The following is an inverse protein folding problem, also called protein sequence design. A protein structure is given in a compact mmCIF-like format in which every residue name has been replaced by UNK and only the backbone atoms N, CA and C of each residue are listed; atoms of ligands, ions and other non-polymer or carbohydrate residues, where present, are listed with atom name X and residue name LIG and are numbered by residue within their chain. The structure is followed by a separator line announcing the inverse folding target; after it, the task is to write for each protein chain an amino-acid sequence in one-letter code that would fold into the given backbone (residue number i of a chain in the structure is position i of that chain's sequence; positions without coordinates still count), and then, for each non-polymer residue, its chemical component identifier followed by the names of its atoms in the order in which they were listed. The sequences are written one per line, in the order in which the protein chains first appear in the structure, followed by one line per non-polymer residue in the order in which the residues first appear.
data_IF_610076259854
#
_entry.id   IF_610076259854
#
_cell.length_a   1.000
_cell.length_b   1.000
_cell.length_c   1.000
_cell.angle_alpha   90.00
_cell.angle_beta   90.00
_cell.angle_gamma   90.00
#
_symmetry.space_group_name_H-M   'P 1'
#
loop_
_entity.id
_entity.type
_entity.pdbx_description
1 polymer ?
#
# COMPACT_ATOMS: atom_id res chain seq x y z
N UNK A 1 2.01 10.69 33.88
CA UNK A 1 0.95 11.22 32.59
C UNK A 1 2.06 9.97 31.80
N UNK A 2 1.53 9.31 30.96
CA UNK A 2 2.16 8.81 29.96
C UNK A 2 2.00 10.22 28.92
N UNK A 3 3.24 9.72 27.86
CA UNK A 3 3.29 11.13 27.16
C UNK A 3 2.35 10.63 25.59
N UNK A 4 1.61 11.34 25.05
CA UNK A 4 0.58 10.73 24.23
C UNK A 4 1.25 10.57 23.01
N UNK A 5 1.91 9.11 22.11
CA UNK A 5 2.49 9.35 21.49
C UNK A 5 1.99 9.93 19.69
N UNK A 6 2.63 10.78 19.05
CA UNK A 6 2.78 10.87 17.86
C UNK A 6 2.58 10.34 16.73
N UNK A 7 1.51 10.30 16.09
CA UNK A 7 1.54 9.42 14.96
C UNK A 7 1.85 10.15 13.54
N UNK A 8 2.21 9.50 12.54
CA UNK A 8 2.43 10.01 11.03
C UNK A 8 1.63 9.05 10.20
N UNK A 9 0.60 9.66 9.46
CA UNK A 9 0.47 8.79 7.92
C UNK A 9 1.04 9.28 6.83
N UNK A 10 1.69 8.65 6.14
CA UNK A 10 2.49 9.00 4.79
C UNK A 10 1.78 8.54 3.95
N UNK A 11 1.96 8.60 2.63
CA UNK A 11 1.24 8.06 1.50
C UNK A 11 1.82 8.75 0.45
N UNK A 12 1.80 7.51 -0.60
CA UNK A 12 1.94 7.37 -1.97
C UNK A 12 0.88 6.79 -3.19
N UNK A 13 -0.16 7.28 -3.67
CA UNK A 13 -1.18 6.63 -4.22
C UNK A 13 -1.00 7.74 -5.72
N UNK A 14 -1.80 6.87 -6.70
CA UNK A 14 -1.95 7.96 -7.92
C UNK A 14 -3.70 7.96 -8.41
N UNK A 15 -4.39 6.84 -7.91
CA UNK A 15 -5.89 6.95 -8.82
C UNK A 15 -6.73 6.98 -7.14
N UNK A 16 -6.35 7.63 -6.38
CA UNK A 16 -7.19 8.00 -4.58
C UNK A 16 -7.19 6.88 -4.07
N UNK A 17 -7.42 5.77 -4.25
CA UNK A 17 -7.86 4.32 -2.98
C UNK A 17 -6.89 4.70 -1.87
N UNK A 18 -5.52 4.60 -2.56
CA UNK A 18 -4.38 4.92 -1.26
C UNK A 18 -4.45 6.19 -0.36
N UNK A 19 -4.71 6.89 -1.01
CA UNK A 19 -5.14 8.32 -0.40
C UNK A 19 -6.53 8.33 0.82
N UNK A 20 -7.41 7.67 -0.38
CA UNK A 20 -9.38 7.26 0.86
C UNK A 20 -8.38 6.22 2.39
N UNK A 21 -7.66 5.60 1.64
CA UNK A 21 -7.43 4.49 3.41
C UNK A 21 -6.59 5.62 4.16
N UNK A 22 -4.97 6.28 3.45
CA UNK A 22 -4.66 6.97 4.75
C UNK A 22 -5.46 8.14 5.57
N UNK A 23 -6.35 8.66 4.93
CA UNK A 23 -7.54 9.42 5.13
C UNK A 23 -8.04 8.96 6.33
N UNK A 24 -8.57 7.73 6.22
CA UNK A 24 -9.37 6.91 7.08
C UNK A 24 -8.75 6.58 8.76
N UNK A 25 -7.27 6.40 8.18
CA UNK A 25 -6.54 6.11 9.21
C UNK A 25 -5.84 7.12 9.82
N UNK A 26 -5.60 8.46 9.30
CA UNK A 26 -5.15 9.34 10.26
C UNK A 26 -6.83 9.88 10.51
N UNK A 27 -7.77 10.00 10.31
CA UNK A 27 -8.92 10.12 11.08
C UNK A 27 -9.43 9.52 12.50
N UNK A 28 -8.39 8.37 12.26
CA UNK A 28 -9.09 7.32 13.03
C UNK A 28 -8.30 6.98 14.47
N UNK A 29 -6.96 7.52 14.39
CA UNK A 29 -6.08 7.82 14.80
C UNK A 29 -5.21 8.82 15.32
N UNK A 30 -6.18 9.98 14.85
CA UNK A 30 -5.80 11.67 15.22
C UNK A 30 -4.24 12.19 14.68
N UNK A 31 -4.45 11.23 13.49
CA UNK A 31 -2.69 11.25 13.29
C UNK A 31 -2.25 12.48 12.12
N UNK A 32 -1.29 13.15 12.16
CA UNK A 32 -0.89 13.68 11.38
C UNK A 32 -0.93 13.24 9.77
N UNK A 33 -1.57 14.09 8.70
CA UNK A 33 -1.51 13.33 6.94
C UNK A 33 -0.27 13.72 6.30
N UNK A 34 0.27 13.41 5.53
CA UNK A 34 1.00 13.83 4.48
C UNK A 34 1.41 12.99 3.31
N UNK A 35 1.24 13.95 1.96
CA UNK A 35 1.58 12.74 0.92
C UNK A 35 3.10 12.41 0.96
N UNK A 36 3.58 11.99 0.55
CA UNK A 36 4.67 11.46 0.44
C UNK A 36 6.17 12.23 -0.02
N UNK A 37 6.07 13.02 -0.83
CA UNK A 37 6.37 14.33 -1.48
C UNK A 37 6.67 15.37 -0.85
N UNK A 38 5.55 15.44 -0.34
CA UNK A 38 5.49 16.55 0.77
C UNK A 38 6.05 16.52 2.36
N UNK A 39 6.61 15.23 2.72
CA UNK A 39 6.96 14.66 3.86
C UNK A 39 8.43 15.10 3.65
N UNK A 40 8.96 15.63 4.93
CA UNK A 40 10.49 16.14 5.24
C UNK A 40 11.26 14.68 5.47
N UNK A 41 11.98 14.04 5.64
CA UNK A 41 12.93 12.98 6.01
C UNK A 41 13.61 13.32 7.78
N UNK A 42 13.96 14.99 7.78
CA UNK A 42 14.09 15.14 8.98
C UNK A 42 12.58 15.35 10.04
N UNK A 43 11.58 15.50 9.43
CA UNK A 43 10.11 15.57 10.37
C UNK A 43 10.35 14.01 10.75
N UNK A 44 10.88 12.80 10.49
CA UNK A 44 10.48 11.45 11.22
C UNK A 44 10.78 11.78 12.69
N UNK A 45 11.68 12.54 13.26
CA UNK A 45 12.00 13.17 14.71
C UNK A 45 10.50 13.75 15.30
N UNK A 46 10.13 14.13 14.72
CA UNK A 46 8.94 14.13 15.71
C UNK A 46 7.40 13.17 15.82
N UNK A 47 7.74 12.38 15.56
CA UNK A 47 6.58 11.22 15.69
C UNK A 47 7.31 10.04 16.40
N UNK A 48 6.58 9.29 17.13
CA UNK A 48 6.68 7.87 17.87
C UNK A 48 6.17 6.94 16.73
N UNK A 49 4.87 7.27 16.41
CA UNK A 49 4.59 6.10 15.21
C UNK A 49 4.69 6.69 13.88
N UNK A 50 4.53 5.51 12.81
CA UNK A 50 4.85 5.81 11.28
C UNK A 50 4.12 4.95 10.64
N UNK A 51 2.87 5.21 9.78
CA UNK A 51 1.97 4.76 8.80
C UNK A 51 2.83 4.95 7.50
N UNK A 52 2.99 4.13 7.21
CA UNK A 52 3.41 4.50 5.07
C UNK A 52 2.42 3.64 4.35
N UNK A 53 1.85 4.39 3.67
CA UNK A 53 1.15 3.42 2.74
C UNK A 53 1.26 3.59 1.21
N UNK A 54 1.49 3.20 0.20
CA UNK A 54 2.15 2.66 -1.08
C UNK A 54 0.87 2.15 -2.35
N UNK A 55 0.55 2.30 -3.32
CA UNK A 55 0.02 1.58 -4.25
C UNK A 55 1.01 1.04 -4.88
N UNK A 56 0.30 -0.11 -5.54
CA UNK A 56 1.25 -1.25 -5.86
C UNK A 56 1.35 -0.88 -7.69
N UNK A 57 2.73 -1.29 -7.30
CA UNK A 57 3.07 -0.95 -8.94
C UNK A 57 3.88 -2.37 -9.50
N UNK A 58 3.84 -3.46 -10.63
CA UNK A 58 4.40 -4.06 -10.96
C UNK A 58 5.15 -4.74 -9.63
N UNK A 59 4.42 -4.74 -8.29
CA UNK A 59 5.20 -5.45 -7.33
C UNK A 59 5.64 -4.57 -6.41
N UNK A 60 5.99 -3.41 -6.96
CA UNK A 60 7.09 -2.38 -5.66
C UNK A 60 6.00 -1.53 -5.66
N UNK A 61 6.04 -1.30 -4.12
CA UNK A 61 5.35 -0.42 -3.10
C UNK A 61 6.19 1.18 -3.67
N UNK A 62 4.77 1.71 -3.73
CA UNK A 62 5.19 3.43 -4.30
C UNK A 62 5.60 4.37 -3.51
N UNK A 63 6.45 4.74 -3.86
CA UNK A 63 7.28 5.65 -3.08
C UNK A 63 7.97 5.40 -1.79
N UNK A 64 8.14 4.06 -1.43
CA UNK A 64 8.21 3.40 -0.41
C UNK A 64 10.28 3.67 0.29
N UNK A 65 10.81 4.06 -1.00
CA UNK A 65 12.03 4.54 -0.94
C UNK A 65 12.50 5.72 -0.21
N UNK A 66 11.73 6.16 0.35
CA UNK A 66 11.40 7.27 1.96
C UNK A 66 11.79 6.40 3.10
N UNK A 67 10.95 5.45 2.67
CA UNK A 67 10.85 4.54 4.38
C UNK A 67 12.47 3.71 3.90
N UNK A 68 12.77 3.12 3.50
CA UNK A 68 14.28 2.30 3.40
C UNK A 68 15.39 3.43 3.06
N UNK A 69 15.69 4.50 2.91
CA UNK A 69 16.89 5.31 2.99
C UNK A 69 16.92 5.78 4.44
N UNK A 70 15.51 6.38 5.07
CA UNK A 70 15.47 6.59 6.44
C UNK A 70 15.99 5.68 7.44
N UNK A 71 15.62 4.36 6.57
CA UNK A 71 15.73 3.00 8.25
C UNK A 71 16.24 3.53 9.49
N UNK A 72 17.14 4.09 9.48
CA UNK A 72 18.15 4.56 10.41
C UNK A 72 17.42 5.16 11.50
N UNK A 73 16.61 6.02 10.87
CA UNK A 73 15.84 7.14 11.86
C UNK A 73 14.57 7.03 12.45
N UNK A 74 14.06 5.55 11.68
CA UNK A 74 12.96 5.15 12.42
C UNK A 74 12.96 3.76 12.71
N UNK A 75 13.76 3.16 13.26
CA UNK A 75 14.22 1.92 13.41
C UNK A 75 14.25 1.13 15.30
N UNK A 76 13.56 2.91 15.74
CA UNK A 76 12.80 2.65 17.03
C UNK A 76 11.78 2.91 17.31
N UNK A 77 10.82 3.13 16.07
CA UNK A 77 9.79 3.80 15.87
C UNK A 77 8.78 2.31 15.70
N UNK A 78 7.20 2.91 16.17
CA UNK A 78 6.33 1.74 15.52
C UNK A 78 6.52 2.00 14.11
N UNK A 79 6.22 1.02 13.32
CA UNK A 79 5.97 1.65 11.93
C UNK A 79 5.10 0.38 11.28
N UNK A 80 4.34 0.82 10.78
CA UNK A 80 3.36 -0.38 9.87
C UNK A 80 3.51 0.69 8.59
N UNK A 81 3.14 -0.52 7.58
CA UNK A 81 3.42 -0.32 5.86
C UNK A 81 2.01 -1.29 5.20
N UNK A 82 1.32 -0.06 4.56
CA UNK A 82 0.00 -0.86 4.00
C UNK A 82 -0.08 -0.70 2.37
N UNK A 83 0.00 -1.59 1.89
CA UNK A 83 0.05 -2.04 0.55
C UNK A 83 -1.43 -2.12 -0.36
N UNK A 84 -1.82 -1.51 -1.34
CA UNK A 84 -2.87 -0.85 -2.38
C UNK A 84 -3.14 -1.46 -3.23
N UNK A 85 -4.10 -2.26 -3.67
CA UNK A 85 -3.71 -2.65 -5.12
C UNK A 85 -5.15 -3.69 -5.57
N UNK A 86 -5.18 -3.99 -6.78
CA UNK A 86 -6.36 -5.03 -6.80
C UNK A 86 -5.82 -6.27 -6.33
N UNK A 87 -4.76 -6.94 -6.43
CA UNK A 87 -4.91 -8.69 -6.58
C UNK A 87 -3.55 -8.46 -5.42
N UNK A 88 -4.03 -7.95 -4.07
CA UNK A 88 -4.00 -8.18 -2.55
C UNK A 88 -3.53 -9.40 -2.45
N UNK A 89 -5.23 -10.27 -2.63
CA UNK A 89 -5.53 -11.32 -1.84
C UNK A 89 -4.80 -12.59 -2.26
N UNK A 90 -3.98 -12.27 -3.56
CA UNK A 90 -3.09 -13.62 -4.04
C UNK A 90 -1.83 -13.72 -3.24
N UNK A 91 -1.35 -14.77 -2.69
CA UNK A 91 -0.57 -15.48 -2.16
C UNK A 91 0.89 -15.16 -2.74
N UNK A 92 0.83 -15.55 -4.61
CA UNK A 92 2.05 -15.07 -5.12
C UNK A 92 2.26 -13.79 -5.36
N UNK A 93 1.29 -13.14 -5.70
CA UNK A 93 1.62 -11.38 -5.33
C UNK A 93 2.10 -10.74 -3.95
N UNK A 94 1.48 -11.46 -2.89
CA UNK A 94 2.18 -11.27 -1.66
C UNK A 94 3.54 -11.55 -1.32
N UNK A 95 3.92 -12.86 -1.86
CA UNK A 95 5.64 -13.21 -1.71
C UNK A 95 6.53 -12.35 -2.90
N UNK A 96 5.73 -12.27 -4.18
CA UNK A 96 6.32 -10.92 -4.87
C UNK A 96 6.49 -9.46 -4.30
N UNK A 97 5.87 -8.71 -3.65
CA UNK A 97 5.52 -7.68 -3.13
C UNK A 97 6.72 -7.69 -1.85
N UNK A 98 6.73 -8.75 -0.73
CA UNK A 98 7.64 -8.91 -0.07
C UNK A 98 9.24 -8.92 -0.71
N UNK A 99 9.43 -9.67 -1.84
CA UNK A 99 11.07 -9.84 -2.02
C UNK A 99 11.40 -8.03 -3.03
N UNK A 100 10.18 -7.82 -3.77
CA UNK A 100 10.87 -6.56 -4.19
C UNK A 100 11.21 -5.33 -3.25
N UNK A 101 10.26 -5.48 -2.29
CA UNK A 101 10.21 -4.22 -1.67
C UNK A 101 11.40 -4.26 -0.10
N UNK A 102 11.31 -5.64 0.18
CA UNK A 102 11.94 -5.62 1.39
C UNK A 102 12.77 -6.83 1.71
N UNK A 103 14.05 -6.24 1.79
CA UNK A 103 15.51 -7.16 2.50
C UNK A 103 14.70 -7.60 3.64
N UNK A 104 16.24 -8.76 4.32
CA UNK A 104 15.79 -9.16 5.65
C UNK A 104 15.86 -7.80 6.81
N UNK A 105 16.44 -7.17 6.44
CA UNK A 105 16.61 -5.97 7.78
C UNK A 105 15.77 -4.87 7.37
N UNK A 106 15.06 -4.49 6.53
CA UNK A 106 13.94 -3.94 6.16
C UNK A 106 12.46 -4.55 6.50
N UNK A 107 12.32 -5.21 6.80
CA UNK A 107 10.69 -5.86 7.62
C UNK A 107 11.42 -5.94 9.17
N UNK A 108 12.67 -5.88 9.34
CA UNK A 108 12.47 -6.15 10.82
C UNK A 108 12.23 -5.24 11.47
N UNK A 109 11.35 -5.55 12.41
CA UNK A 109 10.44 -4.24 13.05
C UNK A 109 9.16 -4.03 12.43
N UNK A 110 8.85 -4.14 11.09
CA UNK A 110 7.80 -3.20 10.76
C UNK A 110 6.50 -4.59 10.31
N UNK A 111 5.38 -4.18 10.03
CA UNK A 111 4.13 -5.18 9.85
C UNK A 111 3.73 -4.29 8.46
N UNK A 112 3.39 -5.59 7.78
CA UNK A 112 2.81 -4.99 6.30
C UNK A 112 1.43 -5.59 6.22
N UNK A 113 0.67 -4.66 5.69
CA UNK A 113 -0.72 -4.75 5.66
C UNK A 113 -1.21 -4.49 3.48
N UNK A 114 -2.04 -5.40 3.44
CA UNK A 114 -2.60 -5.52 1.89
C UNK A 114 -3.80 -5.19 2.23
N UNK A 115 -4.25 -4.01 1.38
CA UNK A 115 -5.62 -3.35 1.18
C UNK A 115 -6.05 -3.54 -0.04
N UNK A 116 -7.03 -4.02 -0.80
CA UNK A 116 -7.63 -3.89 -2.14
C UNK A 116 -7.83 -2.39 -2.32
N UNK A 117 -7.73 -1.95 -3.57
CA UNK A 117 -7.90 -0.69 -4.57
C UNK A 117 -9.02 -0.90 -5.44
N UNK A 118 -9.24 0.47 -5.94
CA UNK A 118 -10.45 0.36 -7.15
C UNK A 118 -9.23 0.67 -8.28
N UNK A 119 -9.83 -0.05 -9.46
CA UNK A 119 -9.15 0.86 -10.95
C UNK A 119 -10.45 0.90 -11.82
N UNK A 120 -9.94 1.88 -12.74
CA UNK A 120 -10.63 2.72 -13.52
C UNK A 120 -9.98 2.91 -15.03
N UNK A 121 -10.25 1.56 -16.00
CA UNK A 121 -9.02 1.64 -17.07
C UNK A 121 -9.29 3.07 -17.93
N UNK A 122 -10.66 3.91 -17.60
CA UNK A 122 -10.70 5.35 -18.69
C UNK A 122 -9.62 6.40 -18.05
N UNK A 123 -9.28 6.19 -16.67
CA UNK A 123 -8.17 7.18 -16.01
C UNK A 123 -6.59 6.63 -16.14
N UNK A 124 -6.51 5.38 -16.29
CA UNK A 124 -5.51 4.88 -17.10
C UNK A 124 -4.52 5.41 -18.47
N UNK A 125 -3.55 6.20 -18.31
CA UNK A 125 -2.61 6.80 -19.04
C UNK A 125 -1.13 6.64 -19.11
N UNK A 126 -1.03 6.90 -20.20
CA UNK A 126 1.16 6.62 -20.47
C UNK A 126 1.57 5.21 -19.89
N UNK A 127 2.48 5.21 -19.26
CA UNK A 127 3.13 3.74 -18.89
C UNK A 127 2.47 3.09 -18.29
N UNK A 128 1.30 3.85 -17.17
CA UNK A 128 0.19 2.45 -16.28
C UNK A 128 -0.67 1.78 -17.81
N UNK A 129 -0.83 2.44 -18.78
CA UNK A 129 -1.41 1.43 -19.62
C UNK A 129 -0.97 0.81 -20.37
N UNK A 130 0.36 1.23 -20.51
CA UNK A 130 1.49 0.21 -21.10
C UNK A 130 1.53 -1.19 -20.40
N UNK A 131 1.94 -0.83 -19.34
CA UNK A 131 1.87 -2.22 -18.08
C UNK A 131 0.83 -2.99 -18.48
N UNK A 132 -0.84 -2.11 -18.17
CA UNK A 132 -1.84 -3.08 -18.15
C UNK A 132 -2.10 -3.73 -19.60
N UNK A 133 -2.00 -3.01 -20.51
CA UNK A 133 -1.68 -3.66 -21.99
C UNK A 133 -0.74 -5.16 -22.18
N UNK A 134 0.76 -4.83 -21.27
CA UNK A 134 1.03 -5.93 -21.55
C UNK A 134 1.04 -7.02 -20.59
N UNK A 135 0.33 -6.80 -19.14
CA UNK A 135 -0.29 -7.74 -18.70
C UNK A 135 -1.64 -8.52 -19.17
N UNK A 136 -2.08 -7.70 -19.75
CA UNK A 136 -3.35 -8.26 -20.56
C UNK A 136 -2.63 -9.16 -21.16
N UNK A 137 -2.31 -8.71 -22.41
CA UNK A 137 -1.31 -9.86 -23.46
C UNK A 137 -0.59 -11.43 -22.98
N UNK A 138 0.21 -10.96 -21.84
CA UNK A 138 0.39 -12.13 -21.12
C UNK A 138 -0.47 -13.08 -20.55
N UNK A 139 -1.82 -12.72 -19.93
CA UNK A 139 -2.86 -13.55 -19.42
C UNK A 139 -3.36 -14.23 -21.18
N UNK A 140 -3.44 -13.26 -22.36
CA UNK A 140 -4.13 -13.99 -23.21
C UNK A 140 -3.28 -15.11 -24.03
N UNK A 141 -2.19 -15.08 -23.86
CA UNK A 141 -1.39 -16.12 -24.00
C UNK A 141 -1.10 -17.30 -23.55
N UNK A 142 -2.07 -17.55 -22.55
CA UNK A 142 -3.01 -19.12 -22.19
C UNK A 142 -4.26 -19.27 -22.73
N UNK A 143 -4.59 -19.79 -22.57
CA UNK A 143 -6.10 -20.35 -23.23
C UNK A 143 -6.98 -20.09 -22.42
N UNK A 144 -8.16 -18.78 -22.40
CA UNK A 144 -9.16 -18.53 -21.14
C UNK A 144 -9.77 -20.10 -20.20
N UNK A 145 -9.53 -21.13 -20.92
CA UNK A 145 -10.11 -22.49 -20.06
C UNK A 145 -8.94 -22.56 -19.19
N UNK A 146 -7.53 -22.26 -19.06
CA UNK A 146 -6.77 -22.59 -18.31
C UNK A 146 -6.39 -21.34 -16.76
N UNK A 147 -7.31 -20.69 -17.68
CA UNK A 147 -6.91 -19.23 -16.59
C UNK A 147 -7.46 -19.91 -14.87
N UNK A 148 -6.67 -19.49 -13.90
CA UNK A 148 -7.35 -19.46 -12.70
C UNK A 148 -8.48 -18.42 -12.02
N UNK A 149 -8.90 -18.69 -11.45
CA UNK A 149 -10.12 -17.76 -11.20
C UNK A 149 -10.12 -16.55 -10.61
N UNK A 150 -8.39 -15.75 -10.20
CA UNK A 150 -7.68 -14.91 -9.67
C UNK A 150 -7.35 -14.26 -10.92
N UNK A 151 -6.83 -14.91 -12.29
CA UNK A 151 -6.41 -14.43 -13.59
C UNK A 151 -7.96 -13.97 -14.00
N UNK A 152 -8.74 -14.71 -14.01
CA UNK A 152 -10.15 -14.04 -14.63
C UNK A 152 -10.47 -13.24 -14.01
N UNK A 153 -10.28 -12.63 -12.80
CA UNK A 153 -10.80 -11.67 -12.28
C UNK A 153 -10.33 -10.06 -12.29
N UNK A 154 -8.79 -10.65 -12.34
CA UNK A 154 -7.99 -9.87 -12.55
C UNK A 154 -7.70 -9.45 -13.96
N UNK A 155 -8.42 -9.64 -15.08
CA UNK A 155 -8.92 -9.60 -16.46
C UNK A 155 -10.15 -8.65 -16.48
N UNK A 156 -11.04 -8.95 -16.25
CA UNK A 156 -12.26 -8.14 -15.67
C UNK A 156 -12.17 -6.90 -15.09
N UNK A 157 -11.16 -6.85 -13.89
CA UNK A 157 -11.10 -5.58 -13.32
C UNK A 157 -10.15 -4.58 -14.43
N UNK A 158 -8.94 -5.40 -15.02
CA UNK A 158 -8.35 -4.41 -16.05
C UNK A 158 -9.33 -3.68 -16.98
N UNK A 159 -10.22 -4.60 -17.37
CA UNK A 159 -10.77 -4.31 -18.33
C UNK A 159 -12.44 -3.43 -18.32
N UNK A 160 -12.64 -3.68 -17.00
CA UNK A 160 -14.10 -3.40 -17.22
C UNK A 160 -14.32 -2.18 -15.89
N UNK A 161 -13.17 -2.47 -14.72
CA UNK A 161 -12.50 -2.01 -13.66
C UNK A 161 -13.35 -2.25 -12.70
N UNK A 162 -12.71 -1.75 -11.43
CA UNK A 162 -13.49 -2.76 -9.90
C UNK A 162 -13.47 -1.58 -9.02
N UNK A 163 -14.09 -1.65 -7.75
CA UNK A 163 -13.83 -1.14 -6.87
C UNK A 163 -13.69 -1.67 -5.52
N UNK A 164 -12.49 -2.18 -4.83
CA UNK A 164 -12.93 -2.73 -4.07
C UNK A 164 -12.47 -1.89 -2.05
N UNK A 165 -12.19 -0.76 -2.74
CA UNK A 165 -12.31 0.22 -1.20
C UNK A 165 -12.81 -0.42 -0.23
N UNK A 166 -12.80 -0.41 1.00
CA UNK A 166 -13.60 -0.95 2.39
C UNK A 166 -12.93 -0.66 3.55
N UNK A 167 -13.38 -0.08 4.01
CA UNK A 167 -12.86 0.62 5.87
C UNK A 167 -12.31 -0.63 5.99
N UNK A 168 -12.98 -1.88 6.17
CA UNK A 168 -12.64 -3.33 7.00
C UNK A 168 -10.80 -3.72 7.09
N UNK A 169 -10.30 -2.83 5.64
CA UNK A 169 -9.17 -3.14 5.26
C UNK A 169 -8.13 -2.06 6.08
N UNK A 170 -8.47 -0.97 6.84
CA UNK A 170 -8.16 -0.61 8.00
C UNK A 170 -7.87 -0.69 9.50
N UNK A 171 -8.97 -1.34 9.83
CA UNK A 171 -9.35 -1.88 11.04
C UNK A 171 -8.12 -2.94 11.69
N UNK A 172 -7.32 -3.72 10.75
CA UNK A 172 -6.20 -4.53 11.70
C UNK A 172 -4.70 -3.51 11.50
N UNK A 173 -5.06 -2.22 10.75
CA UNK A 173 -3.89 -1.22 10.53
C UNK A 173 -4.11 -0.20 11.96
N UNK A 174 -4.86 -0.14 12.67
CA UNK A 174 -5.38 1.11 13.52
C UNK A 174 -5.81 0.15 14.74
N UNK A 175 -6.01 -1.18 14.69
CA UNK A 175 -5.83 -1.61 15.89
C UNK A 175 -4.33 -1.68 16.48
N UNK A 176 -3.41 -2.22 15.76
CA UNK A 176 -1.71 -1.87 15.99
C UNK A 176 -1.68 -0.70 17.03
N UNK A 177 -2.27 0.16 16.61
CA UNK A 177 -2.02 1.53 17.42
C UNK A 177 -3.02 2.16 18.57
N UNK A 178 -3.80 1.16 18.97
CA UNK A 178 -4.59 1.56 19.94
C UNK A 178 -3.89 1.10 20.80
N UNK A 179 -4.03 1.65 22.50
CA UNK A 179 -3.63 1.21 23.12
C UNK A 179 -4.50 -0.23 23.98
N UNK A 180 -4.20 -1.02 24.32
CA UNK A 180 -5.08 -2.29 25.13
C UNK A 180 -5.27 -0.90 26.11
N UNK A 181 -7.01 -0.72 26.74
CA UNK A 181 -7.38 -0.15 27.82
C UNK A 181 -7.18 -0.87 29.24
#
# INVERSE_FOLDING_TARGET
MKKEKKTVVIYKGKYGSTKQYAEWIAEELHADLFEADKFLAKDFAKYDNIIYGGALQAGGIKGFELIKKNRMKIMDKKTVIFAVGLNTDSKENRIQVREINFDKYVLAGMTLYYCKGAFDPARVKGMDRTIINLTLKMLKKKPEKEWTQEERQLYHDMTEGADYVDRKYIEPIVAEFREEE
#
